data_IF_273619526743
#
_entry.id   IF_273619526743
#
_cell.length_a   1.000
_cell.length_b   1.000
_cell.length_c   1.000
_cell.angle_alpha   90.00
_cell.angle_beta   90.00
_cell.angle_gamma   90.00
#
_symmetry.space_group_name_H-M   'P 1'
#
loop_
_entity.id
_entity.type
_entity.pdbx_description
1 polymer ?
#
# COMPACT_ATOMS: atom_id res chain seq x y z
N UNK A 1 -14.90 -14.89 1.16
CA UNK A 1 -14.99 -13.83 2.15
C UNK A 1 -13.52 -13.44 2.46
N UNK A 2 -12.09 -13.85 1.95
CA UNK A 2 -10.77 -13.09 3.20
C UNK A 2 -10.57 -11.97 2.22
N UNK A 3 -10.48 -12.28 1.04
CA UNK A 3 -9.45 -11.07 -0.08
C UNK A 3 -10.34 -9.51 0.77
N UNK A 4 -11.37 -8.96 0.66
CA UNK A 4 -12.04 -7.91 1.46
C UNK A 4 -10.88 -7.06 2.90
N UNK A 5 -10.89 -8.53 3.66
CA UNK A 5 -10.31 -7.98 4.85
C UNK A 5 -9.05 -7.69 5.18
N UNK A 6 -8.04 -8.40 3.61
CA UNK A 6 -7.14 -8.22 3.89
C UNK A 6 -6.00 -7.08 3.21
N UNK A 7 -6.93 -6.27 2.10
CA UNK A 7 -7.27 -5.21 1.39
C UNK A 7 -7.33 -4.29 2.28
N UNK A 8 -8.24 -4.09 3.34
CA UNK A 8 -8.48 -3.61 4.61
C UNK A 8 -7.87 -2.93 5.35
N UNK A 9 -6.83 -3.99 5.56
CA UNK A 9 -5.79 -4.26 6.42
C UNK A 9 -4.52 -3.62 6.12
N UNK A 10 -4.39 -3.64 5.06
CA UNK A 10 -2.88 -2.93 3.89
C UNK A 10 -3.12 -2.21 3.78
N UNK A 11 -4.37 -1.54 3.77
CA UNK A 11 -4.85 0.17 3.66
C UNK A 11 -4.78 1.01 5.39
N UNK A 12 -4.89 0.16 6.38
CA UNK A 12 -5.00 0.65 7.72
C UNK A 12 -2.96 0.47 7.76
N UNK A 13 -2.51 -0.36 7.31
CA UNK A 13 -0.85 -0.30 7.37
C UNK A 13 -0.74 1.00 6.86
N UNK A 14 -0.63 1.14 5.55
CA UNK A 14 -0.07 2.08 4.52
C UNK A 14 -0.24 3.49 5.71
N UNK A 15 -1.82 3.61 6.11
CA UNK A 15 -1.97 4.97 6.79
C UNK A 15 -0.84 4.87 7.90
N UNK A 16 -1.36 3.97 8.90
CA UNK A 16 -0.26 4.41 9.78
C UNK A 16 1.34 4.04 9.71
N UNK A 17 1.77 3.88 8.71
CA UNK A 17 3.14 4.03 8.27
C UNK A 17 3.09 5.91 7.54
N UNK A 18 2.03 6.29 6.85
CA UNK A 18 2.51 7.59 6.64
C UNK A 18 2.22 8.57 7.70
N UNK A 19 0.93 8.51 8.27
CA UNK A 19 1.01 9.35 9.63
C UNK A 19 1.87 9.19 10.66
N UNK A 20 3.16 8.17 10.50
CA UNK A 20 4.52 8.01 11.39
C UNK A 20 5.26 8.88 10.71
N UNK A 21 5.35 8.82 9.37
CA UNK A 21 6.19 9.59 8.03
C UNK A 21 5.92 10.92 7.96
N UNK A 22 4.86 11.30 8.80
CA UNK A 22 4.19 12.64 8.24
C UNK A 22 3.90 12.84 7.01
N UNK A 23 3.79 12.26 6.35
CA UNK A 23 3.35 12.19 4.36
C UNK A 23 1.97 12.27 4.57
N UNK A 24 1.33 13.26 3.60
CA UNK A 24 -0.08 13.18 3.20
C UNK A 24 -0.40 12.58 1.73
N UNK A 25 -1.25 11.10 2.02
CA UNK A 25 -1.72 10.68 0.93
C UNK A 25 -3.48 10.93 0.39
N UNK A 26 -3.34 11.56 -0.77
CA UNK A 26 -4.35 12.16 -1.49
C UNK A 26 -4.84 10.97 -1.77
N UNK A 27 -4.51 9.77 -2.75
CA UNK A 27 -4.91 8.80 -2.79
C UNK A 27 -4.33 7.52 -2.68
N UNK A 28 -4.87 6.54 -2.58
CA UNK A 28 -4.92 5.10 -2.02
C UNK A 28 -5.38 3.84 -2.70
N UNK A 29 -4.74 3.32 -3.99
CA UNK A 29 -5.24 2.44 -4.10
C UNK A 29 -4.91 0.63 -4.36
N UNK A 30 -5.36 0.01 -4.68
CA UNK A 30 -4.49 -1.49 -4.74
C UNK A 30 -5.25 -2.04 -5.55
N UNK A 31 -4.50 -2.52 -6.78
CA UNK A 31 -5.24 -3.20 -8.39
C UNK A 31 -4.02 -3.83 -8.34
N UNK A 32 -4.24 -4.55 -9.63
CA UNK A 32 -3.29 -5.62 -10.55
C UNK A 32 -2.14 -4.79 -11.10
N UNK A 33 -0.88 -4.63 -11.12
CA UNK A 33 -0.44 -3.90 -11.89
C UNK A 33 1.34 -4.87 -12.04
N UNK A 34 1.68 -4.81 -13.50
CA UNK A 34 2.07 -5.63 -14.15
C UNK A 34 3.53 -5.58 -13.97
N UNK A 35 4.58 -4.61 -13.84
CA UNK A 35 5.59 -4.33 -13.80
C UNK A 35 6.64 -3.33 -12.69
N UNK A 36 5.79 -3.09 -11.60
CA UNK A 36 5.94 -3.21 -10.17
C UNK A 36 4.97 -3.62 -9.23
N UNK A 37 5.87 -3.22 -7.93
CA UNK A 37 5.05 -3.79 -6.66
C UNK A 37 4.14 -2.32 -5.55
N UNK A 38 5.06 -1.37 -6.45
CA UNK A 38 4.22 -0.26 -6.30
C UNK A 38 4.39 1.01 -7.07
N UNK A 39 3.51 2.37 -6.25
CA UNK A 39 4.27 3.58 -7.09
C UNK A 39 3.53 4.51 -6.62
N UNK A 40 4.23 6.29 -5.87
CA UNK A 40 3.97 6.51 -5.54
C UNK A 40 3.99 8.13 -6.55
N UNK A 41 3.09 9.03 -7.03
CA UNK A 41 3.27 10.41 -7.64
C UNK A 41 3.71 11.11 -6.72
N UNK A 42 4.46 12.28 -7.27
CA UNK A 42 4.48 13.59 -6.48
C UNK A 42 3.61 14.15 -6.17
N UNK A 43 2.03 13.97 -6.64
CA UNK A 43 0.97 14.57 -6.08
C UNK A 43 0.69 13.68 -4.85
N UNK A 44 0.54 12.83 -4.44
CA UNK A 44 0.48 11.85 -3.39
C UNK A 44 -0.32 10.74 -3.90
N UNK A 45 -0.49 10.20 -4.92
CA UNK A 45 -1.34 9.21 -5.25
C UNK A 45 -0.14 7.96 -4.92
N UNK A 46 -0.77 6.96 -4.16
CA UNK A 46 -0.41 5.73 -3.77
C UNK A 46 -0.68 4.31 -4.67
N UNK A 47 0.08 3.91 -5.08
CA UNK A 47 -0.36 2.48 -5.85
C UNK A 47 -0.09 1.15 -5.55
N UNK A 48 -0.52 0.41 -5.29
CA UNK A 48 -0.07 -0.99 -4.55
C UNK A 48 -0.59 -1.51 -5.71
N UNK A 49 -0.04 -3.17 -5.64
CA UNK A 49 -0.27 -3.95 -6.39
C UNK A 49 -0.74 -4.61 -5.47
N UNK A 50 -2.29 -6.02 -6.02
CA UNK A 50 -3.15 -6.91 -5.57
C UNK A 50 -2.11 -7.98 -4.81
N UNK A 51 -1.12 -8.14 -5.58
CA UNK A 51 -0.70 -8.89 -5.40
C UNK A 51 -0.12 -9.14 -3.63
N UNK A 52 0.54 -8.31 -3.06
CA UNK A 52 0.58 -7.83 -1.95
C UNK A 52 0.11 -8.18 -0.93
N UNK A 53 -1.23 -8.19 -1.55
CA UNK A 53 -2.23 -8.63 -0.24
C UNK A 53 -2.03 -10.54 0.27
N UNK A 54 -1.73 -11.29 -0.51
CA UNK A 54 -1.15 -12.41 -0.65
C UNK A 54 0.05 -12.65 0.17
N UNK A 55 1.12 -11.45 0.47
CA UNK A 55 2.15 -11.32 0.92
C UNK A 55 2.22 -11.33 2.61
N UNK A 56 3.07 -11.29 3.50
CA UNK A 56 3.68 -11.25 5.08
C UNK A 56 3.19 -9.93 5.16
N UNK A 57 2.92 -9.18 6.35
CA UNK A 57 3.33 -7.98 6.88
C UNK A 57 4.34 -7.32 6.30
N UNK A 58 5.39 -8.09 6.98
CA UNK A 58 6.94 -7.36 6.66
C UNK A 58 7.18 -6.71 5.81
N UNK A 59 6.97 -7.62 4.36
CA UNK A 59 6.99 -7.23 2.75
C UNK A 59 5.81 -6.08 2.24
N UNK A 60 4.75 -5.99 3.72
CA UNK A 60 3.80 -4.90 3.35
C UNK A 60 4.77 -3.26 3.45
N UNK A 61 5.07 -3.46 4.90
CA UNK A 61 6.04 -2.62 5.76
C UNK A 61 6.81 -1.98 4.45
N UNK A 62 7.89 -3.26 4.01
CA UNK A 62 9.12 -2.55 3.27
C UNK A 62 9.00 -2.32 2.32
N UNK A 63 7.51 -2.56 1.57
CA UNK A 63 6.82 -1.82 0.18
C UNK A 63 6.21 -0.75 0.12
N UNK A 64 5.58 -0.25 1.38
CA UNK A 64 4.98 0.81 2.01
C UNK A 64 6.26 2.02 2.13
N UNK A 65 7.08 1.59 3.16
CA UNK A 65 8.01 2.66 3.57
C UNK A 65 8.65 3.12 2.16
N UNK A 66 9.08 2.17 0.92
CA UNK A 66 9.94 2.43 0.26
C UNK A 66 9.27 3.89 -0.48
N UNK A 67 8.44 3.46 -0.57
CA UNK A 67 7.46 4.30 -1.75
C UNK A 67 7.21 5.99 -1.03
#
# INVERSE_FOLDING_TARGET
MKASNRKREFKVRVRSWADKLDVEVIWLGVRPMRNKWASCSTSGHLNFNAELLDLDQRLWDYVIVHE
#
